data_IF_507949806182
#
_entry.id   IF_507949806182
#
_cell.length_a   1.000
_cell.length_b   1.000
_cell.length_c   1.000
_cell.angle_alpha   90.00
_cell.angle_beta   90.00
_cell.angle_gamma   90.00
#
_symmetry.space_group_name_H-M   'P 1'
#
loop_
_entity.id
_entity.type
_entity.pdbx_description
1 polymer ?
#
# COMPACT_ATOMS: atom_id res chain seq x y z
N UNK A 1 -52.39 -21.44 -13.30
CA UNK A 1 -50.78 -21.60 -13.41
C UNK A 1 -50.08 -20.95 -12.94
N UNK A 2 -49.68 -20.16 -11.84
CA UNK A 2 -48.64 -19.16 -11.72
C UNK A 2 -48.35 -18.71 -10.21
N UNK A 3 -47.35 -19.62 -9.67
CA UNK A 3 -47.16 -19.19 -7.98
C UNK A 3 -45.88 -19.47 -7.63
N UNK A 4 -45.05 -20.22 -8.31
CA UNK A 4 -43.93 -20.95 -8.18
C UNK A 4 -42.49 -19.76 -8.10
N UNK A 5 -42.65 -18.78 -9.02
CA UNK A 5 -41.42 -18.05 -9.63
C UNK A 5 -40.41 -17.00 -9.06
N UNK A 6 -41.28 -16.46 -7.27
CA UNK A 6 -41.43 -15.67 -6.75
C UNK A 6 -40.63 -16.12 -5.05
N UNK A 7 -40.09 -17.64 -5.19
CA UNK A 7 -40.08 -18.87 -4.00
C UNK A 7 -38.41 -18.55 -3.97
N UNK A 8 -37.54 -18.75 -5.60
CA UNK A 8 -36.21 -19.08 -5.57
C UNK A 8 -35.27 -17.33 -4.87
N UNK A 9 -36.15 -16.72 -5.04
CA UNK A 9 -34.73 -15.12 -5.41
C UNK A 9 -35.17 -14.83 -3.78
N UNK A 10 -36.42 -14.85 -3.10
CA UNK A 10 -36.34 -14.80 -1.67
C UNK A 10 -35.74 -16.03 -0.62
N UNK A 11 -35.79 -17.09 -1.25
CA UNK A 11 -34.80 -18.22 -0.59
C UNK A 11 -33.39 -17.12 -0.29
N UNK A 12 -32.48 -16.91 -1.14
CA UNK A 12 -31.21 -16.68 -1.38
C UNK A 12 -30.82 -15.17 -0.83
N UNK A 13 -31.52 -14.20 -0.07
CA UNK A 13 -31.06 -13.49 0.74
C UNK A 13 -30.33 -13.29 2.14
N UNK A 14 -30.46 -14.22 3.14
CA UNK A 14 -29.02 -14.35 3.82
C UNK A 14 -28.92 -15.99 4.62
N UNK A 15 -29.59 -16.59 5.13
CA UNK A 15 -30.09 -18.11 5.50
C UNK A 15 -29.83 -18.99 4.64
N UNK A 16 -30.46 -18.82 3.27
CA UNK A 16 -30.00 -19.71 2.21
C UNK A 16 -28.82 -19.69 1.77
N UNK A 17 -28.06 -19.16 1.92
CA UNK A 17 -26.50 -19.24 1.21
C UNK A 17 -26.08 -20.42 1.85
N UNK A 18 -25.91 -21.24 3.31
CA UNK A 18 -25.34 -21.75 4.11
C UNK A 18 -26.31 -23.28 3.78
N UNK A 19 -28.02 -22.91 3.73
CA UNK A 19 -28.66 -24.17 3.00
C UNK A 19 -28.39 -23.98 1.20
N UNK A 20 -28.05 -23.82 0.56
CA UNK A 20 -27.91 -23.79 -0.87
C UNK A 20 -26.52 -24.22 -0.76
N UNK A 21 -25.14 -24.11 0.16
CA UNK A 21 -24.25 -24.79 -0.11
C UNK A 21 -23.97 -26.28 0.83
N UNK A 22 -24.89 -26.34 1.42
CA UNK A 22 -25.44 -27.92 1.70
C UNK A 22 -25.83 -28.39 0.87
N UNK A 23 -26.91 -27.83 0.18
CA UNK A 23 -27.52 -28.38 -1.35
C UNK A 23 -26.71 -28.44 -2.17
N UNK A 24 -25.24 -28.22 -2.24
CA UNK A 24 -24.53 -28.40 -3.30
C UNK A 24 -24.16 -30.02 -3.88
N UNK A 25 -23.83 -31.14 -2.93
CA UNK A 25 -23.44 -31.73 -3.51
C UNK A 25 -24.41 -32.64 -4.42
N UNK A 26 -26.27 -31.96 -4.38
CA UNK A 26 -27.27 -32.94 -4.64
C UNK A 26 -27.67 -32.25 -6.08
N UNK A 27 -27.01 -31.00 -6.31
CA UNK A 27 -27.16 -30.37 -7.56
C UNK A 27 -26.92 -31.08 -8.76
N UNK A 28 -27.71 -30.31 -10.24
CA UNK A 28 -26.97 -30.82 -11.35
C UNK A 28 -25.70 -30.45 -11.28
N UNK A 29 -24.92 -31.00 -12.40
CA UNK A 29 -23.33 -30.03 -12.82
C UNK A 29 -23.77 -28.98 -12.92
N UNK A 30 -24.56 -28.56 -14.12
CA UNK A 30 -24.99 -27.22 -14.85
C UNK A 30 -25.02 -26.13 -13.29
N UNK A 31 -25.99 -26.27 -12.36
CA UNK A 31 -26.63 -25.70 -11.32
C UNK A 31 -25.84 -25.63 -10.11
N UNK A 32 -25.35 -26.59 -10.08
CA UNK A 32 -23.23 -26.78 -9.17
C UNK A 32 -22.63 -25.47 -9.18
N UNK A 33 -22.30 -25.20 -10.84
CA UNK A 33 -21.04 -24.26 -10.58
C UNK A 33 -22.02 -22.51 -10.65
N UNK A 34 -23.16 -22.63 -10.83
CA UNK A 34 -24.06 -21.13 -10.77
C UNK A 34 -24.36 -20.71 -9.18
N UNK A 35 -24.82 -22.04 -8.43
CA UNK A 35 -25.10 -21.85 -7.04
C UNK A 35 -24.11 -21.90 -6.28
N UNK A 36 -22.68 -22.37 -7.02
CA UNK A 36 -21.43 -21.63 -5.74
C UNK A 36 -20.94 -20.75 -6.54
N UNK A 37 -21.10 -20.04 -7.73
CA UNK A 37 -20.69 -18.66 -7.69
C UNK A 37 -21.62 -17.56 -7.19
N UNK A 38 -22.93 -18.09 -6.98
CA UNK A 38 -23.95 -17.20 -6.57
C UNK A 38 -23.73 -16.89 -4.73
N UNK A 39 -23.08 -18.04 -3.75
CA UNK A 39 -23.54 -17.90 -2.76
C UNK A 39 -21.71 -17.15 -2.37
N UNK A 40 -20.71 -17.34 -3.11
CA UNK A 40 -19.44 -16.56 -3.10
C UNK A 40 -20.07 -15.29 -3.41
N UNK A 41 -20.31 -14.93 -4.34
CA UNK A 41 -20.85 -13.95 -4.59
C UNK A 41 -21.89 -13.07 -3.41
N UNK A 42 -22.79 -13.33 -2.83
CA UNK A 42 -23.29 -13.15 -1.74
C UNK A 42 -22.43 -13.37 -0.63
N UNK A 43 -21.93 -13.94 -0.44
CA UNK A 43 -20.49 -13.95 0.54
C UNK A 43 -20.05 -12.21 0.73
N UNK A 44 -19.24 -12.03 -0.73
CA UNK A 44 -18.59 -11.13 -1.32
C UNK A 44 -19.90 -9.90 -1.03
N UNK A 45 -20.40 -9.51 -1.08
CA UNK A 45 -21.93 -8.27 -1.30
C UNK A 45 -21.80 -8.33 0.67
N UNK A 46 -22.07 -9.70 1.20
CA UNK A 46 -21.98 -8.99 2.34
C UNK A 46 -20.48 -8.48 3.19
N UNK A 47 -19.62 -9.00 3.02
CA UNK A 47 -18.33 -8.32 2.96
C UNK A 47 -17.95 -6.82 2.77
N UNK A 48 -18.38 -6.38 1.57
CA UNK A 48 -18.29 -5.21 1.19
C UNK A 48 -19.47 -4.15 1.70
N UNK A 49 -20.18 -4.80 1.88
CA UNK A 49 -21.46 -3.44 3.16
C UNK A 49 -20.72 -3.85 4.67
N UNK A 50 -20.18 -4.92 4.87
CA UNK A 50 -19.34 -3.92 6.31
C UNK A 50 -18.53 -3.56 6.73
N UNK A 51 -17.24 -2.66 5.42
CA UNK A 51 -17.16 -2.00 5.14
C UNK A 51 -17.49 -0.55 5.34
N UNK A 52 -18.59 -0.35 5.07
CA UNK A 52 -19.67 0.73 5.69
C UNK A 52 -19.78 0.80 7.24
N UNK A 53 -19.20 -0.32 7.82
CA UNK A 53 -19.36 0.08 9.21
C UNK A 53 -17.97 0.33 10.03
N UNK A 54 -18.02 1.49 10.46
CA UNK A 54 -16.56 2.03 10.81
C UNK A 54 -15.87 1.19 12.41
N UNK A 55 -16.73 0.68 13.07
CA UNK A 55 -16.62 -0.19 14.20
C UNK A 55 -15.58 -1.41 13.35
N UNK A 56 -15.91 -2.06 12.29
CA UNK A 56 -15.29 -3.26 11.70
C UNK A 56 -14.25 -2.43 11.16
N UNK A 57 -14.56 -1.34 9.91
CA UNK A 57 -12.80 -1.40 9.00
C UNK A 57 -12.04 -0.78 10.30
N UNK A 58 -12.19 -0.02 11.99
CA UNK A 58 -11.81 -0.13 13.22
C UNK A 58 -10.69 -1.72 13.16
N UNK A 59 -11.61 -2.29 13.67
CA UNK A 59 -11.20 -3.63 14.09
C UNK A 59 -10.43 -4.26 12.82
N UNK A 60 -10.56 -4.12 11.77
CA UNK A 60 -9.46 -4.87 10.42
C UNK A 60 -8.59 -3.86 10.26
N UNK A 61 -8.34 -2.68 11.05
CA UNK A 61 -7.19 -2.05 10.62
C UNK A 61 -7.24 -0.89 9.58
N UNK A 62 -8.55 -1.13 9.21
CA UNK A 62 -8.76 -0.18 7.55
C UNK A 62 -9.15 1.42 8.09
N UNK A 63 -9.63 1.91 9.69
CA UNK A 63 -9.55 2.93 10.02
C UNK A 63 -8.44 3.60 10.22
N UNK A 64 -7.45 4.54 9.20
CA UNK A 64 -6.17 4.72 9.22
C UNK A 64 -6.11 6.10 8.29
N UNK A 65 -5.90 7.29 8.90
CA UNK A 65 -5.02 7.62 7.67
C UNK A 65 -4.47 7.34 6.32
N UNK A 66 -4.34 7.84 5.77
CA UNK A 66 -3.84 7.23 4.41
C UNK A 66 -2.72 6.69 4.75
N UNK A 67 -1.50 5.55 4.59
CA UNK A 67 -0.89 4.70 4.58
C UNK A 67 0.36 5.33 4.34
N UNK A 68 1.28 5.76 5.05
CA UNK A 68 2.25 6.51 4.62
C UNK A 68 2.94 6.01 3.15
N UNK A 69 3.19 6.34 1.94
CA UNK A 69 3.65 6.11 0.90
C UNK A 69 5.13 5.01 0.95
N UNK A 70 6.12 5.50 1.92
CA UNK A 70 6.80 4.91 2.85
C UNK A 70 6.46 3.32 2.74
N UNK A 71 5.50 3.25 3.92
CA UNK A 71 4.78 2.22 4.71
C UNK A 71 4.25 1.20 3.36
N UNK A 72 3.07 1.82 2.34
CA UNK A 72 3.12 1.14 1.03
C UNK A 72 4.01 0.71 0.33
N UNK A 73 4.48 1.10 -0.31
CA UNK A 73 6.39 0.54 -0.71
C UNK A 73 7.18 -0.53 -0.25
N UNK A 74 7.70 -0.53 1.33
CA UNK A 74 7.83 -1.36 1.89
C UNK A 74 6.75 -2.97 2.12
N UNK A 75 5.61 -2.49 2.25
CA UNK A 75 4.03 -3.69 2.03
C UNK A 75 4.70 -4.56 0.35
N UNK A 76 4.54 -3.68 -0.91
CA UNK A 76 4.80 -3.88 -1.95
C UNK A 76 6.02 -5.07 -2.35
N UNK A 77 6.96 -4.48 -1.73
CA UNK A 77 8.02 -5.06 -1.95
C UNK A 77 8.45 -6.48 -1.47
N UNK A 78 7.32 -6.84 -0.53
CA UNK A 78 7.71 -7.55 0.66
C UNK A 78 6.35 -8.97 -0.76
N UNK A 79 6.10 -8.69 -1.32
CA UNK A 79 5.31 -9.57 -2.29
C UNK A 79 5.33 -9.68 -3.60
N UNK A 80 6.35 -8.50 -4.16
CA UNK A 80 6.45 -7.91 -5.62
C UNK A 80 7.53 -9.03 -5.82
N UNK A 81 7.90 -9.57 -7.21
CA UNK A 81 8.79 -10.26 -7.97
C UNK A 81 10.39 -9.93 -7.56
N UNK A 82 11.48 -10.24 -7.85
CA UNK A 82 12.83 -9.88 -7.51
C UNK A 82 13.02 -8.27 -7.95
N UNK A 83 13.20 -8.20 -9.31
CA UNK A 83 13.07 -6.96 -10.25
C UNK A 83 12.60 -5.83 -9.75
N UNK A 84 11.42 -6.46 -9.36
CA UNK A 84 10.43 -4.72 -8.88
C UNK A 84 10.73 -4.54 -7.75
N UNK A 85 10.81 -5.70 -6.40
CA UNK A 85 11.30 -5.16 -5.15
C UNK A 85 12.74 -4.37 -4.96
N UNK A 86 13.32 -4.71 -5.86
CA UNK A 86 14.46 -3.68 -6.20
C UNK A 86 14.41 -2.55 -6.31
N UNK A 87 13.83 -2.42 -7.33
CA UNK A 87 13.31 -1.08 -7.98
C UNK A 87 12.62 -0.06 -6.96
N UNK A 88 11.62 -0.79 -6.02
CA UNK A 88 10.99 -0.39 -4.91
C UNK A 88 12.11 -0.23 -3.46
N UNK A 89 13.20 -1.04 -3.34
CA UNK A 89 13.84 -0.24 -2.66
C UNK A 89 14.66 0.73 -2.81
N UNK A 90 15.09 0.86 -4.06
CA UNK A 90 16.15 2.08 -4.77
C UNK A 90 15.33 3.61 -4.58
N UNK A 91 13.78 3.35 -4.58
CA UNK A 91 12.63 4.40 -4.11
C UNK A 91 13.02 4.53 -2.74
N UNK A 92 12.75 3.70 -2.17
CA UNK A 92 12.57 3.87 -0.55
C UNK A 92 14.40 4.63 -0.13
N UNK A 93 15.04 3.42 -0.38
CA UNK A 93 16.32 4.68 -0.39
C UNK A 93 16.58 6.18 -0.78
N UNK A 94 16.26 6.79 -1.85
CA UNK A 94 15.61 7.87 -2.31
C UNK A 94 15.03 8.54 -1.43
N UNK A 95 14.22 7.97 -1.04
CA UNK A 95 13.35 9.06 0.05
C UNK A 95 13.97 9.27 1.27
N UNK A 96 14.16 7.92 1.90
CA UNK A 96 14.83 8.46 2.81
C UNK A 96 16.40 9.30 2.91
N UNK A 97 17.21 9.28 1.62
CA UNK A 97 18.21 10.39 1.81
C UNK A 97 17.88 11.70 1.54
N UNK A 98 16.51 11.64 0.34
CA UNK A 98 15.94 13.26 0.65
C UNK A 98 15.70 13.93 1.98
N UNK A 99 14.86 12.80 2.84
CA UNK A 99 14.45 13.33 3.84
C UNK A 99 15.62 14.25 4.84
N UNK A 100 17.05 12.87 4.97
CA UNK A 100 17.92 13.69 5.51
C UNK A 100 18.40 14.79 5.06
N UNK A 101 18.41 14.69 3.91
CA UNK A 101 18.96 16.25 3.11
C UNK A 101 18.24 17.31 3.29
N UNK A 102 17.01 17.33 3.50
CA UNK A 102 15.88 18.58 3.96
C UNK A 102 15.87 18.96 5.27
N UNK A 103 16.19 17.58 6.45
CA UNK A 103 16.61 18.06 7.84
C UNK A 103 18.07 18.97 7.42
N UNK A 104 18.66 18.70 6.50
CA UNK A 104 20.03 19.02 6.76
C UNK A 104 19.89 20.35 6.25
N UNK A 105 18.92 20.51 5.36
CA UNK A 105 18.99 22.14 4.46
C UNK A 105 18.27 22.97 5.78
N UNK A 106 16.94 22.33 6.34
CA UNK A 106 16.43 23.32 7.46
C UNK A 106 17.23 23.37 8.39
N UNK A 107 17.90 23.22 8.64
CA UNK A 107 19.03 22.77 10.31
C UNK A 107 19.77 23.53 9.94
N UNK A 108 20.87 24.10 8.49
CA UNK A 108 21.88 25.28 7.92
C UNK A 108 20.80 26.41 7.93
N UNK A 109 19.51 26.33 7.29
CA UNK A 109 18.75 27.48 7.31
C UNK A 109 18.65 28.07 8.56
N UNK A 110 17.98 27.67 9.26
CA UNK A 110 18.09 27.95 10.58
C UNK A 110 18.79 28.49 11.38
N UNK A 111 20.24 27.69 11.42
CA UNK A 111 21.65 28.53 12.15
C UNK A 111 21.68 29.78 11.20
N UNK A 112 21.59 29.77 10.53
CA UNK A 112 22.14 30.61 9.68
C UNK A 112 21.15 32.29 10.31
N UNK A 113 19.92 31.71 10.35
CA UNK A 113 19.26 32.96 11.13
C UNK A 113 19.08 33.24 12.41
N UNK A 114 19.43 32.23 13.49
CA UNK A 114 20.02 32.64 14.85
C UNK A 114 21.32 33.50 15.17
N UNK A 115 22.33 33.54 14.25
CA UNK A 115 23.48 34.36 14.34
C UNK A 115 24.07 35.20 13.66
N UNK A 116 23.27 36.23 14.01
CA UNK A 116 23.96 37.80 14.03
C UNK A 116 24.33 38.17 15.10
N UNK A 117 25.65 37.44 14.88
CA UNK A 117 26.88 37.62 15.77
C UNK A 117 28.53 36.81 15.34
N UNK A 118 29.01 37.16 14.56
CA UNK A 118 30.71 36.89 14.87
C UNK A 118 30.97 35.75 14.47
N UNK A 119 31.84 35.34 13.50
CA UNK A 119 32.71 34.55 13.05
C UNK A 119 32.81 33.11 13.83
N UNK A 120 32.67 31.81 13.09
CA UNK A 120 33.98 30.99 12.93
C UNK A 120 33.30 30.19 11.99
N UNK A 121 34.14 30.07 10.73
CA UNK A 121 33.76 29.40 9.29
C UNK A 121 34.42 27.96 9.38
N UNK A 122 35.11 27.77 10.36
CA UNK A 122 35.82 26.22 10.71
C UNK A 122 34.65 24.80 10.92
N UNK A 123 33.88 25.22 11.65
CA UNK A 123 32.56 23.80 11.51
C UNK A 123 31.87 23.61 10.45
N UNK A 124 31.48 24.29 10.15
CA UNK A 124 30.33 23.54 9.17
C UNK A 124 31.29 22.85 8.10
N UNK A 125 32.44 22.99 7.75
CA UNK A 125 33.18 22.39 6.82
C UNK A 125 33.66 20.66 7.34
N UNK A 126 34.27 20.73 9.13
CA UNK A 126 33.74 18.99 9.45
C UNK A 126 32.94 18.57 9.35
N UNK A 127 31.94 19.22 9.78
CA UNK A 127 30.42 18.07 9.93
C UNK A 127 29.82 17.93 8.27
N UNK A 128 29.79 18.84 7.08
CA UNK A 128 29.72 18.51 5.67
C UNK A 128 30.70 17.83 5.20
N UNK A 129 31.63 17.70 5.77
CA UNK A 129 32.74 16.32 5.57
C UNK A 129 32.31 14.82 6.21
N UNK A 130 31.70 15.01 6.86
CA UNK A 130 31.12 13.58 7.84
C UNK A 130 30.25 12.89 7.10
N UNK A 131 29.31 13.77 6.55
CA UNK A 131 28.12 13.51 5.79
C UNK A 131 28.23 11.89 4.48
N UNK A 132 29.26 12.43 3.52
CA UNK A 132 29.50 11.28 2.74
C UNK A 132 29.80 10.34 3.36
N UNK A 133 30.90 10.45 4.36
CA UNK A 133 31.45 9.31 4.75
C UNK A 133 30.14 8.52 5.92
N UNK A 134 29.43 9.01 6.32
CA UNK A 134 28.15 8.35 7.20
C UNK A 134 27.43 7.43 6.01
N UNK A 135 26.93 8.49 4.87
CA UNK A 135 26.19 7.65 3.78
C UNK A 135 27.00 6.35 3.08
N UNK A 136 27.94 6.60 2.99
CA UNK A 136 29.00 5.76 1.99
C UNK A 136 29.27 3.68 2.86
N UNK A 137 28.76 4.38 4.00
CA UNK A 137 29.22 2.59 4.63
C UNK A 137 28.03 1.40 5.06
N UNK A 138 27.45 1.98 3.79
CA UNK A 138 26.76 0.41 3.50
C UNK A 138 26.22 0.40 2.42
N UNK A 139 27.31 0.43 1.28
CA UNK A 139 26.73 0.11 0.13
C UNK A 139 27.63 -0.90 -0.07
N UNK A 140 26.96 -2.42 -0.65
CA UNK A 140 27.56 -3.31 -1.62
C UNK A 140 25.82 -2.99 -2.95
N UNK A 141 26.70 -2.41 -3.98
CA UNK A 141 26.39 -2.68 -5.50
C UNK A 141 26.31 -1.66 -6.31
N UNK A 142 27.55 -1.45 -7.07
CA UNK A 142 27.32 -0.92 -8.42
C UNK A 142 27.26 -2.07 -9.41
N UNK A 143 25.65 -1.26 -9.75
CA UNK A 143 25.17 -1.85 -11.18
C UNK A 143 24.29 -0.63 -11.61
N UNK A 144 24.25 0.18 -12.08
CA UNK A 144 23.28 1.66 -12.61
C UNK A 144 22.51 1.14 -13.55
N UNK A 145 21.17 0.59 -13.21
CA UNK A 145 20.31 0.70 -13.99
C UNK A 145 18.98 1.98 -13.48
N UNK A 146 19.05 2.69 -14.41
CA UNK A 146 18.36 4.17 -14.32
C UNK A 146 17.33 3.66 -13.84
N UNK A 147 16.57 3.96 -13.07
CA UNK A 147 14.80 3.81 -12.39
C UNK A 147 14.55 4.19 -13.82
N UNK A 148 13.39 2.67 -13.72
CA UNK A 148 12.74 2.86 -15.16
C UNK A 148 11.33 3.77 -14.92
N UNK A 149 11.80 4.89 -15.94
CA UNK A 149 10.92 6.14 -16.41
C UNK A 149 9.42 5.61 -16.06
N UNK A 150 8.93 4.89 -16.64
CA UNK A 150 7.73 3.95 -16.78
C UNK A 150 7.45 3.42 -15.11
N UNK A 151 8.02 3.22 -14.19
CA UNK A 151 7.44 2.81 -13.02
C UNK A 151 7.12 4.05 -12.42
N UNK A 152 7.77 4.95 -12.49
CA UNK A 152 7.54 6.60 -11.50
C UNK A 152 6.37 6.98 -12.83
N UNK A 153 6.31 6.72 -13.69
CA UNK A 153 4.92 7.52 -14.53
C UNK A 153 3.80 7.00 -14.02
N UNK A 154 3.59 5.44 -13.90
CA UNK A 154 2.51 4.98 -13.37
C UNK A 154 2.06 5.01 -11.98
N UNK A 155 2.93 5.17 -11.29
CA UNK A 155 3.21 5.82 -9.56
C UNK A 155 2.54 6.54 -9.44
N UNK A 156 2.66 7.96 -10.36
CA UNK A 156 2.39 9.52 -10.11
C UNK A 156 1.04 9.58 -11.03
N UNK A 157 0.27 8.41 -12.34
CA UNK A 157 -0.55 8.25 -12.39
C UNK A 157 -1.79 7.87 -11.40
N UNK A 158 -1.13 6.67 -10.30
CA UNK A 158 -2.01 6.61 -9.34
C UNK A 158 -2.38 7.27 -8.25
N UNK A 159 -1.24 8.50 -8.15
CA UNK A 159 -1.29 9.16 -6.88
C UNK A 159 -2.35 10.74 -7.28
N UNK A 160 -2.56 11.01 -8.92
CA UNK A 160 -3.13 12.08 -9.08
C UNK A 160 -4.71 11.45 -9.43
N UNK A 161 -5.26 10.82 -8.58
CA UNK A 161 -6.44 9.90 -8.36
C UNK A 161 -7.17 10.48 -7.23
#
# INVERSE_FOLDING_TARGET
MEQNQTSWENFFRNDSSNMLEDALPYLPPNLKKVAAIYIKLTELSKISSEFDNEQTLSACGFDQDPASMELLLNALKLRAPKETAMQIEQILQMMQMFEVYQNYQRFVDTTNHSSSSSSDSQNNDLFSKLMPMMMAKDSPCTNTAKPNSDFMNQLNQILKK
#
